data_IF_977442007808
#
_entry.id   IF_977442007808
#
_cell.length_a   1.000
_cell.length_b   1.000
_cell.length_c   1.000
_cell.angle_alpha   90.00
_cell.angle_beta   90.00
_cell.angle_gamma   90.00
#
_symmetry.space_group_name_H-M   'P 1'
#
loop_
_entity.id
_entity.type
_entity.pdbx_description
1 polymer ?
#
# COMPACT_ATOMS: atom_id res chain seq x y z
N UNK A 1 -30.11 -25.80 27.13
CA UNK A 1 -30.04 -25.33 25.74
C UNK A 1 -28.61 -25.36 25.08
N UNK A 2 -29.10 -26.01 23.77
CA UNK A 2 -27.87 -25.93 23.02
C UNK A 2 -27.38 -25.38 22.59
N UNK A 3 -26.53 -24.78 22.29
CA UNK A 3 -25.61 -23.54 21.16
C UNK A 3 -25.35 -24.21 20.32
N UNK A 4 -25.98 -24.04 19.29
CA UNK A 4 -25.01 -24.26 17.71
C UNK A 4 -24.18 -23.63 17.43
N UNK A 5 -22.63 -24.41 17.94
CA UNK A 5 -21.26 -23.88 17.05
C UNK A 5 -20.80 -24.91 16.18
N UNK A 6 -21.21 -25.11 14.67
CA UNK A 6 -20.71 -26.12 14.21
C UNK A 6 -20.69 -25.14 12.56
N UNK A 7 -19.61 -25.21 12.46
CA UNK A 7 -19.16 -24.13 11.26
C UNK A 7 -18.96 -22.38 11.24
N UNK A 8 -17.60 -22.12 12.07
CA UNK A 8 -17.53 -20.90 11.98
C UNK A 8 -16.18 -20.93 11.37
N UNK A 9 -16.10 -20.88 9.99
CA UNK A 9 -15.41 -20.70 8.81
C UNK A 9 -14.13 -19.25 9.08
N UNK A 10 -14.19 -18.62 9.94
CA UNK A 10 -13.50 -17.67 10.44
C UNK A 10 -12.17 -18.46 10.82
N UNK A 11 -11.14 -17.88 10.08
CA UNK A 11 -9.91 -17.92 10.34
C UNK A 11 -9.83 -17.22 11.84
N UNK A 12 -9.19 -18.11 12.79
CA UNK A 12 -9.16 -17.37 14.29
C UNK A 12 -8.20 -16.46 13.69
N UNK A 13 -8.63 -15.10 14.98
CA UNK A 13 -7.38 -14.53 15.05
C UNK A 13 -6.10 -14.39 15.78
N UNK A 14 -5.09 -14.61 15.13
CA UNK A 14 -3.97 -15.84 15.27
C UNK A 14 -2.97 -15.10 17.20
N UNK A 15 -2.95 -15.71 17.73
CA UNK A 15 -2.75 -15.33 19.43
C UNK A 15 -1.43 -14.46 19.23
N UNK A 16 -0.54 -14.82 18.67
CA UNK A 16 0.44 -13.85 18.73
C UNK A 16 1.02 -13.68 16.73
N UNK A 17 1.23 -12.69 16.33
CA UNK A 17 1.57 -12.36 14.67
C UNK A 17 0.91 -12.53 13.89
N UNK A 18 0.93 -11.84 12.69
CA UNK A 18 0.44 -11.40 11.24
C UNK A 18 -0.88 -12.61 10.91
N UNK A 19 -1.67 -11.91 9.79
CA UNK A 19 -2.96 -12.46 9.31
C UNK A 19 -2.52 -14.12 8.67
N UNK A 20 -0.95 -14.11 8.20
CA UNK A 20 -0.79 -15.19 7.24
C UNK A 20 0.67 -15.52 7.38
N UNK A 21 1.62 -16.68 7.34
CA UNK A 21 2.59 -16.76 6.92
C UNK A 21 3.30 -16.04 5.74
N UNK A 22 4.53 -15.24 5.90
CA UNK A 22 4.77 -14.76 4.22
C UNK A 22 5.30 -16.05 3.68
N UNK A 23 5.00 -16.26 2.47
CA UNK A 23 4.95 -17.03 1.17
C UNK A 23 6.45 -16.37 0.39
N UNK A 24 6.55 -15.00 0.52
CA UNK A 24 6.69 -13.91 -0.42
C UNK A 24 8.69 -14.12 -0.69
N UNK A 25 9.44 -14.13 -1.43
CA UNK A 25 10.88 -14.47 -1.25
C UNK A 25 10.87 -12.88 -1.33
N UNK A 26 12.70 -12.29 -0.66
CA UNK A 26 12.89 -11.37 -0.34
C UNK A 26 12.60 -10.03 -1.05
N UNK A 27 12.70 -10.05 -2.16
CA UNK A 27 12.74 -9.18 -3.18
C UNK A 27 11.00 -9.15 -3.79
N UNK A 28 10.47 -9.99 -3.52
CA UNK A 28 8.75 -9.69 -3.95
C UNK A 28 8.28 -9.24 -2.40
N UNK A 29 8.93 -9.66 -1.44
CA UNK A 29 8.52 -8.83 -0.23
C UNK A 29 8.51 -7.39 -0.30
N UNK A 30 9.64 -6.38 -0.99
CA UNK A 30 9.62 -5.50 -0.72
C UNK A 30 9.37 -4.61 -2.03
N UNK A 31 8.51 -5.26 -3.16
CA UNK A 31 8.19 -4.80 -4.24
C UNK A 31 6.35 -4.62 -3.66
N UNK A 32 6.27 -6.13 -2.77
CA UNK A 32 4.76 -5.74 -1.84
C UNK A 32 4.75 -4.35 -1.14
N UNK A 33 5.76 -4.64 -0.35
CA UNK A 33 5.47 -3.49 0.74
C UNK A 33 5.51 -1.92 0.08
N UNK A 34 6.37 -2.02 -0.91
CA UNK A 34 6.32 -0.65 -1.96
C UNK A 34 5.43 -0.62 -2.61
N UNK A 35 4.46 -1.75 -3.22
CA UNK A 35 2.86 -1.24 -3.43
C UNK A 35 2.01 -0.61 -2.51
N UNK A 36 1.45 -1.74 -1.11
CA UNK A 36 0.95 -0.93 0.30
C UNK A 36 1.32 0.33 0.58
N UNK A 37 2.88 0.36 0.58
CA UNK A 37 2.90 1.82 0.74
C UNK A 37 3.04 3.22 -0.23
N UNK A 38 2.88 2.90 -1.35
CA UNK A 38 2.34 3.69 -2.44
C UNK A 38 0.96 4.13 -2.39
N UNK A 39 0.05 2.76 -1.53
CA UNK A 39 -1.25 3.36 -1.19
C UNK A 39 -1.69 3.86 0.38
N UNK A 40 -0.57 3.97 0.30
CA UNK A 40 -0.68 4.74 2.30
C UNK A 40 -1.30 4.20 2.96
N UNK A 41 -0.69 2.93 2.76
CA UNK A 41 -1.20 1.78 3.86
C UNK A 41 -0.71 1.79 5.13
N UNK A 42 -0.75 2.13 5.92
CA UNK A 42 0.03 1.89 7.85
C UNK A 42 1.12 0.81 7.41
N UNK A 43 2.35 0.76 7.76
CA UNK A 43 3.10 -0.09 8.03
C UNK A 43 2.79 -1.17 9.07
N UNK A 44 2.09 -0.99 10.75
CA UNK A 44 1.56 -2.05 10.63
C UNK A 44 0.27 -2.74 10.26
N UNK A 45 -0.23 -2.56 9.17
CA UNK A 45 -1.14 -3.31 8.48
C UNK A 45 -0.67 -3.63 7.53
N UNK A 46 0.27 -3.64 6.81
CA UNK A 46 1.49 -3.70 5.76
C UNK A 46 1.84 -5.30 6.68
N UNK A 47 2.68 -5.33 7.59
CA UNK A 47 3.01 -5.81 8.05
C UNK A 47 2.02 -7.25 8.43
N UNK A 48 0.82 -6.78 9.37
CA UNK A 48 -0.19 -7.46 9.23
C UNK A 48 -0.77 -8.65 8.21
N UNK A 49 -0.84 -7.91 7.11
CA UNK A 49 -1.79 -8.53 5.97
C UNK A 49 -0.66 -9.16 5.23
N UNK A 50 0.91 -9.07 4.51
CA UNK A 50 1.75 -9.85 4.41
C UNK A 50 2.09 -10.57 4.82
N UNK A 51 2.37 -10.76 6.11
CA UNK A 51 3.49 -11.69 7.13
C UNK A 51 4.72 -11.39 6.77
N UNK A 52 5.29 -10.32 6.79
CA UNK A 52 6.72 -9.15 6.93
C UNK A 52 6.51 -9.11 8.01
N UNK A 53 7.93 -9.25 8.74
CA UNK A 53 8.48 -8.46 9.75
C UNK A 53 8.04 -6.98 9.59
N UNK A 54 7.65 -6.79 10.82
CA UNK A 54 7.43 -5.22 11.26
C UNK A 54 8.52 -3.81 10.77
N UNK A 55 9.63 -4.66 11.55
CA UNK A 55 10.63 -4.10 11.61
C UNK A 55 11.48 -4.29 10.22
N UNK A 56 11.45 -5.02 9.45
CA UNK A 56 11.61 -4.90 7.93
C UNK A 56 10.82 -3.69 7.59
N UNK A 57 9.56 -4.21 7.56
CA UNK A 57 8.74 -2.53 6.94
C UNK A 57 8.95 -1.30 7.55
N UNK A 58 9.27 -1.10 8.87
CA UNK A 58 9.48 0.15 9.24
C UNK A 58 11.21 0.75 8.19
N UNK A 59 11.96 -0.51 8.07
CA UNK A 59 13.62 0.09 8.00
C UNK A 59 12.80 0.22 6.27
N UNK A 60 12.41 -0.34 5.51
CA UNK A 60 12.24 0.25 4.05
C UNK A 60 11.88 1.33 3.90
N UNK A 61 10.57 1.61 4.91
CA UNK A 61 9.98 2.83 5.01
C UNK A 61 10.73 4.27 5.16
N UNK A 62 11.69 3.84 5.93
CA UNK A 62 12.77 4.85 6.73
C UNK A 62 13.54 4.76 5.62
N UNK A 63 14.33 4.00 4.60
CA UNK A 63 14.72 4.39 3.82
C UNK A 63 16.28 3.86 4.14
N UNK A 64 16.30 2.97 5.48
CA UNK A 64 17.37 2.56 6.17
C UNK A 64 17.61 1.02 5.06
N UNK A 65 17.25 0.70 4.67
CA UNK A 65 17.57 -0.58 3.65
C UNK A 65 17.23 -0.06 2.68
N UNK A 66 17.65 -0.98 1.13
CA UNK A 66 17.15 -1.10 0.12
C UNK A 66 16.66 0.32 -0.37
N UNK A 67 17.08 1.71 0.07
CA UNK A 67 16.57 2.74 0.00
C UNK A 67 16.39 3.12 -1.58
N UNK A 68 17.34 3.06 -2.60
CA UNK A 68 16.64 3.09 -4.11
C UNK A 68 16.05 2.60 -4.84
N UNK A 69 15.92 1.25 -4.55
CA UNK A 69 15.25 0.21 -5.15
C UNK A 69 14.00 0.29 -4.54
N UNK A 70 13.76 0.47 -3.30
CA UNK A 70 12.03 0.80 -2.40
C UNK A 70 11.59 1.80 -2.93
N UNK A 71 12.59 2.91 -3.02
CA UNK A 71 12.33 4.76 -3.43
C UNK A 71 11.59 4.49 -4.65
N UNK A 72 12.31 3.44 -5.37
CA UNK A 72 11.58 3.29 -7.49
C UNK A 72 10.43 3.17 -7.72
N UNK A 73 10.44 2.14 -6.48
CA UNK A 73 8.91 0.90 -6.86
C UNK A 73 8.37 1.60 -6.29
N UNK A 74 8.15 2.07 -4.88
CA UNK A 74 7.11 3.36 -4.54
C UNK A 74 6.77 4.13 -5.56
N UNK A 75 7.65 4.88 -6.08
CA UNK A 75 7.52 6.10 -7.20
C UNK A 75 6.75 5.37 -8.72
N UNK A 76 7.19 4.04 -8.87
CA UNK A 76 6.46 3.48 -9.96
C UNK A 76 4.79 2.98 -10.05
N UNK A 77 5.19 2.71 -8.33
CA UNK A 77 3.17 2.45 -8.24
C UNK A 77 2.85 3.32 -8.09
N UNK A 78 3.14 4.28 -7.52
CA UNK A 78 1.90 5.94 -7.42
C UNK A 78 1.74 6.32 -8.79
N UNK A 79 2.98 6.65 -9.66
CA UNK A 79 2.34 6.99 -11.29
C UNK A 79 1.51 6.12 -11.67
N UNK A 80 1.29 4.70 -11.84
CA UNK A 80 0.69 3.34 -12.00
C UNK A 80 -1.12 3.78 -11.62
N UNK A 81 -0.56 3.62 -10.13
CA UNK A 81 -2.28 4.29 -9.88
C UNK A 81 -2.59 5.45 -10.12
N UNK A 82 -2.06 6.88 -10.38
CA UNK A 82 -2.25 8.27 -10.84
C UNK A 82 -2.66 7.76 -12.72
N UNK A 83 -2.30 7.12 -13.57
CA UNK A 83 -2.13 6.46 -15.09
C UNK A 83 -3.81 5.95 -14.41
N UNK A 84 -3.81 4.68 -13.94
CA UNK A 84 -4.88 4.40 -13.65
C UNK A 84 -6.22 5.42 -13.66
N UNK A 85 -6.27 6.32 -12.64
CA UNK A 85 -7.73 7.12 -11.78
C UNK A 85 -7.32 7.86 -13.17
N UNK A 86 -6.58 7.96 -14.04
CA UNK A 86 -6.79 9.38 -15.32
C UNK A 86 -7.63 8.51 -15.93
N UNK A 87 -7.16 6.79 -16.26
CA UNK A 87 -7.71 6.50 -17.73
C UNK A 87 -9.55 6.19 -16.88
N UNK A 88 -9.46 5.91 -15.66
CA UNK A 88 -11.01 5.93 -15.53
C UNK A 88 -11.91 7.19 -15.23
N UNK A 89 -11.19 8.29 -15.57
CA UNK A 89 -12.07 9.41 -15.31
C UNK A 89 -12.44 9.92 -16.15
N UNK A 90 -11.72 8.97 -17.70
CA UNK A 90 -12.42 9.03 -19.51
C UNK A 90 -13.93 8.57 -19.37
N UNK A 91 -14.39 7.74 -18.39
CA UNK A 91 -15.86 6.94 -18.33
C UNK A 91 -16.94 8.22 -18.20
N UNK A 92 -16.43 9.76 -17.33
CA UNK A 92 -17.00 10.66 -16.98
C UNK A 92 -16.79 11.66 -18.24
N UNK A 93 -18.09 12.84 -18.70
CA UNK A 93 -18.43 13.40 -19.52
C UNK A 93 -18.38 15.11 -19.18
N UNK A 94 -17.73 15.99 -20.18
CA UNK A 94 -17.94 17.29 -20.17
C UNK A 94 -16.97 17.98 -18.99
N UNK A 95 -18.24 18.83 -18.25
CA UNK A 95 -17.25 19.70 -16.88
C UNK A 95 -16.34 18.79 -16.00
N UNK A 96 -17.71 17.35 -15.61
CA UNK A 96 -17.62 16.54 -14.24
C UNK A 96 -15.93 15.73 -14.61
N UNK A 97 -15.61 15.77 -16.35
CA UNK A 97 -14.11 14.81 -16.31
C UNK A 97 -13.63 15.74 -15.76
N UNK A 98 -13.60 17.39 -16.23
CA UNK A 98 -12.20 17.98 -16.28
C UNK A 98 -11.89 17.81 -14.53
N UNK A 99 -13.10 18.38 -13.77
CA UNK A 99 -12.99 18.89 -11.90
C UNK A 99 -12.33 17.37 -11.91
N UNK A 100 -12.91 16.33 -12.48
CA UNK A 100 -12.41 15.36 -11.63
C UNK A 100 -10.68 15.16 -12.05
N UNK A 101 -10.04 15.22 -13.14
CA UNK A 101 -8.62 15.12 -13.60
C UNK A 101 -7.90 16.20 -12.57
N UNK A 102 -8.46 16.99 -12.90
CA UNK A 102 -7.75 18.36 -11.86
C UNK A 102 -7.65 17.91 -10.38
N UNK A 103 -8.36 17.10 -9.96
CA UNK A 103 -8.62 16.42 -7.94
C UNK A 103 -7.51 15.51 -8.43
N UNK A 104 -7.60 14.69 -9.28
CA UNK A 104 -7.09 13.43 -9.46
C UNK A 104 -5.26 14.24 -9.46
N UNK A 105 -4.85 14.82 -10.27
CA UNK A 105 -3.68 16.14 -10.06
C UNK A 105 -3.19 16.49 -9.34
N UNK A 106 -3.87 17.02 -8.25
CA UNK A 106 -4.07 17.97 -7.18
C UNK A 106 -3.56 16.80 -5.73
N UNK A 107 -4.20 15.38 -5.71
CA UNK A 107 -4.36 14.59 -5.39
C UNK A 107 -2.68 13.87 -5.09
N UNK A 108 -2.17 13.45 -6.82
CA UNK A 108 -0.79 12.89 -6.84
C UNK A 108 0.46 13.72 -6.71
N UNK A 109 -0.05 15.08 -6.80
CA UNK A 109 1.09 16.36 -5.80
C UNK A 109 1.45 15.89 -4.66
N UNK A 110 0.12 16.25 -3.96
CA UNK A 110 0.28 16.09 -2.56
C UNK A 110 0.78 14.74 -2.18
N UNK A 111 0.32 13.70 -2.71
CA UNK A 111 1.48 12.25 -2.22
C UNK A 111 2.31 12.66 -2.25
N UNK A 112 3.11 12.97 -3.85
CA UNK A 112 4.61 13.30 -3.62
C UNK A 112 4.92 13.92 -2.82
N UNK A 113 4.60 15.25 -2.68
CA UNK A 113 4.96 15.63 -1.79
C UNK A 113 5.01 15.17 0.06
N UNK A 114 4.13 14.89 0.24
CA UNK A 114 4.56 14.12 1.91
C UNK A 114 5.81 13.44 2.03
N UNK A 115 6.18 12.66 0.30
CA UNK A 115 6.80 11.81 0.53
C UNK A 115 8.29 12.07 0.01
N UNK A 116 8.67 13.18 -0.34
CA UNK A 116 9.82 14.00 -0.48
C UNK A 116 10.51 13.96 0.95
N UNK A 117 11.72 12.86 1.01
CA UNK A 117 11.88 13.74 2.48
C UNK A 117 12.14 14.86 2.87
N UNK A 118 11.44 15.39 3.76
CA UNK A 118 11.81 16.81 4.14
C UNK A 118 13.85 16.60 4.16
N UNK A 119 14.25 17.41 3.22
CA UNK A 119 15.64 17.55 3.06
C UNK A 119 16.10 18.71 4.04
N UNK A 120 16.84 18.31 5.03
CA UNK A 120 17.83 19.13 5.61
C UNK A 120 19.16 18.04 6.28
#
# INVERSE_FOLDING_TARGET
MQNSSENDTRTPSPPFGYSRVCTLEPEEQIAAVAKFHAHQIRPNRIAYRLGIDIALVEALIAGEVETERFAAAVAANRKQRYQERIKDSSKRQGAGRYELQQQIEKDFQHELAISAPLGT
#
